data_IF_097738220012
#
_entry.id   IF_097738220012
#
_cell.length_a   1.000
_cell.length_b   1.000
_cell.length_c   1.000
_cell.angle_alpha   90.00
_cell.angle_beta   90.00
_cell.angle_gamma   90.00
#
_symmetry.space_group_name_H-M   'P 1'
#
loop_
_entity.id
_entity.type
_entity.pdbx_description
1 polymer ?
#
# COMPACT_ATOMS: atom_id res chain seq x y z
N UNK A 1 25.49 1.57 2.72
CA UNK A 1 24.26 1.44 3.81
C UNK A 1 24.04 0.28 3.80
N UNK A 2 23.58 0.03 5.36
CA UNK A 2 23.89 -1.11 5.48
C UNK A 2 22.21 -1.80 5.76
N UNK A 3 22.19 -3.31 4.78
CA UNK A 3 20.94 -3.72 4.52
C UNK A 3 20.40 -4.70 5.44
N UNK A 4 20.77 -4.35 6.72
CA UNK A 4 20.10 -4.95 7.84
C UNK A 4 18.90 -3.91 8.12
N UNK A 5 19.77 -2.83 8.51
CA UNK A 5 18.55 -1.64 8.82
C UNK A 5 17.02 -1.50 7.99
N UNK A 6 16.87 -2.15 6.79
CA UNK A 6 16.01 -2.10 5.80
C UNK A 6 14.78 -2.59 6.14
N UNK A 7 15.44 -4.13 6.88
CA UNK A 7 14.73 -5.32 7.52
C UNK A 7 13.77 -4.36 8.74
N UNK A 8 14.39 -3.91 10.02
CA UNK A 8 13.82 -3.37 10.75
C UNK A 8 12.70 -2.95 10.47
N UNK A 9 12.69 -1.98 9.08
CA UNK A 9 11.28 -1.20 8.60
C UNK A 9 10.25 -1.74 8.31
N UNK A 10 10.42 -2.98 7.66
CA UNK A 10 9.35 -3.74 7.39
C UNK A 10 8.36 -4.15 8.49
N UNK A 11 9.10 -4.22 9.85
CA UNK A 11 8.24 -4.79 10.68
C UNK A 11 7.16 -4.03 11.39
N UNK A 12 6.65 -2.81 11.01
CA UNK A 12 6.10 -1.74 11.30
C UNK A 12 5.07 -2.10 10.84
N UNK A 13 4.88 -3.00 9.72
CA UNK A 13 3.78 -2.84 8.93
C UNK A 13 2.61 -4.20 9.30
N UNK A 14 1.72 -3.83 10.16
CA UNK A 14 0.56 -4.67 10.91
C UNK A 14 -0.80 -4.94 9.29
N UNK A 15 -1.08 -6.51 9.23
CA UNK A 15 -1.82 -6.51 8.23
C UNK A 15 -2.94 -5.83 8.48
N UNK A 16 -3.55 -5.82 9.71
CA UNK A 16 -4.71 -5.37 10.40
C UNK A 16 -5.33 -3.91 10.62
N UNK A 17 -3.71 -3.14 10.55
CA UNK A 17 -4.20 -1.53 10.39
C UNK A 17 -4.67 -1.63 8.93
N UNK A 18 -3.82 -2.04 7.71
CA UNK A 18 -4.12 -1.46 6.11
C UNK A 18 -5.77 -2.55 5.88
N UNK A 19 -5.98 -3.20 6.71
CA UNK A 19 -7.45 -3.74 6.59
C UNK A 19 -8.40 -2.60 7.39
N UNK A 20 -7.88 -2.31 8.32
CA UNK A 20 -9.07 -1.32 8.63
C UNK A 20 -9.09 -0.21 7.94
N UNK A 21 -7.90 0.25 7.23
CA UNK A 21 -7.79 1.45 6.25
C UNK A 21 -8.98 1.44 5.44
N UNK A 22 -8.73 0.02 4.67
CA UNK A 22 -9.49 -0.60 3.16
C UNK A 22 -10.96 -0.32 3.64
N UNK A 23 -11.37 -0.80 4.87
CA UNK A 23 -13.00 -0.38 5.20
C UNK A 23 -13.03 1.38 5.57
N UNK A 24 -12.17 1.97 5.98
CA UNK A 24 -12.85 2.96 5.99
C UNK A 24 -12.55 4.06 4.93
N UNK A 25 -11.91 4.01 4.30
CA UNK A 25 -11.35 4.70 3.04
C UNK A 25 -12.86 4.37 2.14
N UNK A 26 -14.04 5.22 2.05
CA UNK A 26 -14.96 5.08 1.04
C UNK A 26 -14.63 5.88 -0.79
N UNK A 27 -15.34 4.81 -1.53
CA UNK A 27 -15.42 5.72 -2.82
C UNK A 27 -13.93 5.33 -3.99
N UNK A 28 -12.64 5.36 -3.45
CA UNK A 28 -11.57 5.62 -4.44
C UNK A 28 -11.39 3.78 -4.46
N UNK A 29 -11.77 3.24 -4.93
CA UNK A 29 -11.87 1.59 -5.73
C UNK A 29 -10.60 1.37 -5.99
N UNK A 30 -9.85 2.17 -7.06
CA UNK A 30 -8.80 2.13 -7.62
C UNK A 30 -7.73 1.97 -6.69
N UNK A 31 -7.39 3.05 -5.93
CA UNK A 31 -6.60 3.37 -4.90
C UNK A 31 -6.51 2.35 -3.80
N UNK A 32 -7.58 1.77 -3.55
CA UNK A 32 -7.49 0.90 -2.89
C UNK A 32 -7.29 -0.44 -2.90
N UNK A 33 -7.42 -0.83 -4.41
CA UNK A 33 -7.02 -2.03 -5.50
C UNK A 33 -5.35 -2.21 -5.06
N UNK A 34 -4.95 -0.40 -5.64
CA UNK A 34 -3.26 -0.44 -6.37
C UNK A 34 -2.87 -0.53 -4.74
N UNK A 35 -3.37 -0.12 -3.55
CA UNK A 35 -2.69 -0.46 -2.11
C UNK A 35 -3.08 -1.71 -1.86
N UNK A 36 -3.53 -2.67 -2.13
CA UNK A 36 -3.76 -4.09 -1.53
C UNK A 36 -2.55 -4.78 -3.00
N UNK A 37 -2.67 -4.79 -4.45
CA UNK A 37 -1.83 -5.39 -4.75
C UNK A 37 -0.40 -4.60 -4.50
N UNK A 38 0.21 -3.52 -3.91
CA UNK A 38 1.37 -3.60 -2.77
C UNK A 38 1.42 -4.53 -2.10
N UNK A 39 0.42 -4.34 -1.27
CA UNK A 39 0.44 -5.33 0.21
C UNK A 39 0.92 -6.47 -0.37
N UNK A 40 0.59 -7.38 -1.10
CA UNK A 40 1.01 -8.66 -1.45
C UNK A 40 2.00 -8.81 -1.97
N UNK A 41 2.09 -8.05 -3.25
CA UNK A 41 4.13 -7.75 -3.84
C UNK A 41 4.55 -7.66 -2.55
N UNK A 42 4.56 -6.77 -1.43
CA UNK A 42 5.69 -6.24 -0.58
C UNK A 42 5.89 -7.65 -0.15
N UNK A 43 4.46 -8.65 0.71
CA UNK A 43 4.67 -9.65 0.92
C UNK A 43 5.69 -10.99 0.60
N UNK A 44 5.48 -10.87 -0.76
CA UNK A 44 6.25 -12.04 -1.68
C UNK A 44 7.88 -11.74 -1.48
N UNK A 45 8.72 -13.40 -1.25
CA UNK A 45 9.86 -13.41 -1.19
C UNK A 45 10.49 -13.12 -1.87
N UNK A 46 10.15 -12.81 -3.13
CA UNK A 46 11.39 -13.01 -4.23
C UNK A 46 11.25 -11.12 -4.67
N UNK A 47 10.42 -10.78 -4.31
CA UNK A 47 10.08 -9.17 -4.48
C UNK A 47 11.75 -8.63 -3.50
N UNK A 48 12.23 -7.56 -4.51
CA UNK A 48 13.23 -7.21 -4.00
C UNK A 48 13.38 -6.33 -2.80
N UNK A 49 14.51 -5.93 -2.04
CA UNK A 49 14.52 -5.43 -0.67
C UNK A 49 14.35 -3.72 -0.65
N UNK A 50 14.86 -3.31 -1.98
CA UNK A 50 14.43 -2.03 -2.16
C UNK A 50 13.07 -1.79 -3.35
N UNK A 51 12.40 -2.50 -3.58
CA UNK A 51 11.30 -2.46 -3.91
C UNK A 51 10.24 -2.54 -2.26
N UNK A 52 10.68 -3.79 -1.94
CA UNK A 52 9.94 -3.50 -0.43
C UNK A 52 10.10 -2.40 0.40
N UNK A 53 10.94 -1.99 0.55
CA UNK A 53 11.23 -0.25 1.67
C UNK A 53 10.58 0.62 1.05
N UNK A 54 10.51 0.96 -0.85
CA UNK A 54 9.53 2.14 -1.18
C UNK A 54 8.03 1.75 -0.76
N UNK A 55 7.37 0.44 -1.01
CA UNK A 55 6.26 -0.14 -1.11
C UNK A 55 5.88 0.16 0.53
N UNK A 56 6.74 -0.13 1.95
CA UNK A 56 6.52 0.10 2.97
C UNK A 56 7.06 1.50 3.35
N UNK A 57 6.82 2.19 2.71
CA UNK A 57 7.59 3.78 2.96
C UNK A 57 5.98 4.32 2.22
N UNK A 58 5.26 3.91 1.22
CA UNK A 58 4.18 4.40 0.65
C UNK A 58 3.21 3.43 1.61
N UNK A 59 2.91 2.60 2.18
CA UNK A 59 2.03 2.19 2.54
C UNK A 59 2.13 2.27 4.05
N UNK A 60 3.48 2.83 4.81
CA UNK A 60 3.39 3.33 5.99
C UNK A 60 2.57 4.38 5.98
N UNK A 61 3.20 5.68 5.00
CA UNK A 61 2.77 7.40 4.28
C UNK A 61 1.20 7.07 4.79
N UNK A 62 0.67 5.64 4.53
CA UNK A 62 -1.39 5.45 4.44
C UNK A 62 -1.56 5.39 5.45
N UNK A 63 -0.52 4.56 6.11
CA UNK A 63 -1.43 4.41 7.85
C UNK A 63 -0.87 5.54 8.88
N UNK A 64 0.37 6.01 8.94
CA UNK A 64 1.15 6.61 10.03
C UNK A 64 0.90 8.31 9.77
N UNK A 65 -0.30 8.79 8.87
CA UNK A 65 -0.88 10.47 8.97
C UNK A 65 -2.20 10.20 8.89
N UNK A 66 -2.75 9.54 8.82
CA UNK A 66 -4.28 9.19 9.14
C UNK A 66 -4.72 9.33 10.94
N UNK A 67 -3.74 8.81 11.52
CA UNK A 67 -3.79 9.09 13.03
C UNK A 67 -3.26 10.03 13.47
N UNK A 68 -2.36 10.87 12.43
CA UNK A 68 -1.88 12.78 12.68
C UNK A 68 -3.19 13.47 12.17
N UNK A 69 -3.35 12.81 11.21
CA UNK A 69 -4.35 14.25 10.65
C UNK A 69 -5.77 13.98 10.92
N UNK A 70 -6.19 13.22 11.08
CA UNK A 70 -7.95 12.93 11.15
C UNK A 70 -8.42 13.82 12.75
N UNK A 71 -7.81 14.10 13.09
CA UNK A 71 -8.53 15.15 14.15
C UNK A 71 -8.61 16.95 13.41
N UNK A 72 -7.59 17.25 12.39
CA UNK A 72 -7.81 18.49 11.83
C UNK A 72 -7.62 19.30 10.66
N UNK A 73 -8.12 18.46 9.49
CA UNK A 73 -8.42 18.67 8.10
C UNK A 73 -9.62 18.14 7.35
N UNK A 74 -10.49 18.52 7.67
CA UNK A 74 -12.16 17.97 6.51
C UNK A 74 -11.72 18.69 4.96
N UNK A 75 -10.90 17.97 4.11
CA UNK A 75 -11.09 18.03 2.69
C UNK A 75 -10.05 17.89 2.01
N UNK A 76 -8.02 18.28 2.82
CA UNK A 76 -7.52 18.48 1.56
C UNK A 76 -6.51 16.95 1.99
N UNK A 77 -6.19 16.37 1.42
CA UNK A 77 -5.05 14.84 1.39
C UNK A 77 -4.88 13.84 0.50
N UNK A 78 -6.11 13.69 -0.21
CA UNK A 78 -6.08 12.27 -0.90
C UNK A 78 -4.90 12.65 -2.10
N UNK A 79 -5.05 13.45 -2.70
CA UNK A 79 -3.77 13.45 -3.81
C UNK A 79 -3.10 13.40 -4.29
N UNK A 80 -2.08 13.55 -2.29
CA UNK A 80 -1.09 13.32 -2.08
C UNK A 80 -0.52 11.95 -1.99
N UNK A 81 -1.62 11.43 -1.19
CA UNK A 81 -1.43 9.77 -1.19
C UNK A 81 -1.88 8.93 -2.60
N UNK A 82 -2.35 9.69 -3.41
CA UNK A 82 -2.48 8.83 -4.44
C UNK A 82 -1.62 9.07 -5.42
N UNK A 83 -0.47 10.00 -5.56
CA UNK A 83 0.81 10.17 -5.74
C UNK A 83 1.60 9.08 -5.60
N UNK A 84 1.75 9.27 -4.06
CA UNK A 84 2.54 8.15 -3.30
C UNK A 84 2.39 6.72 -3.33
N UNK A 85 1.15 6.42 -3.93
CA UNK A 85 0.76 4.77 -4.24
C UNK A 85 0.80 4.70 -5.71
N UNK A 86 0.79 5.74 -6.74
CA UNK A 86 1.26 5.65 -7.97
C UNK A 86 2.37 5.37 -7.90
N UNK A 87 2.97 6.33 -7.64
CA UNK A 87 4.63 6.04 -7.48
C UNK A 87 5.45 4.92 -7.29
N UNK A 88 4.80 4.44 -6.40
CA UNK A 88 5.06 3.12 -5.60
C UNK A 88 4.93 1.69 -6.64
N UNK A 89 3.57 1.83 -6.77
CA UNK A 89 3.30 0.57 -7.96
C UNK A 89 3.80 1.01 -9.24
N UNK A 90 4.11 1.87 -9.95
CA UNK A 90 5.48 2.29 -10.76
C UNK A 90 7.01 1.56 -10.98
N UNK A 91 7.56 1.80 -9.51
CA UNK A 91 8.42 0.75 -9.10
C UNK A 91 8.02 -0.73 -9.13
N UNK A 92 7.17 -0.61 -8.08
CA UNK A 92 6.73 -2.44 -8.16
C UNK A 92 6.70 -3.22 -9.13
N UNK A 93 5.95 -2.22 -9.93
CA UNK A 93 5.28 -2.75 -11.31
C UNK A 93 6.07 -4.34 -11.96
N UNK A 94 7.13 -3.90 -12.31
CA UNK A 94 7.85 -5.25 -12.83
C UNK A 94 8.01 -6.27 -11.94
N UNK A 95 7.56 -6.40 -10.67
CA UNK A 95 7.70 -7.56 -9.66
C UNK A 95 6.36 -7.51 -8.82
N UNK A 96 4.99 -6.69 -9.58
CA UNK A 96 3.56 -7.51 -9.30
C UNK A 96 3.50 -8.36 -10.67
N UNK A 97 3.27 -9.80 -9.55
CA UNK A 97 3.02 -11.04 -10.20
C UNK A 97 1.16 -11.13 -10.24
N UNK A 98 0.62 -12.22 -11.31
CA UNK A 98 -1.01 -12.12 -11.40
C UNK A 98 -1.38 -12.95 -10.09
N UNK A 99 -0.40 -13.46 -9.14
CA UNK A 99 -1.43 -14.02 -7.79
C UNK A 99 -1.39 -12.19 -6.98
N UNK A 100 -0.82 -11.66 -6.83
CA UNK A 100 -1.10 -10.36 -5.97
C UNK A 100 -1.93 -10.01 -6.72
N UNK A 101 -2.97 -9.83 -7.36
CA UNK A 101 -3.75 -9.17 -8.17
C UNK A 101 -5.00 -9.85 -7.53
N UNK A 102 -4.72 -10.88 -8.11
CA UNK A 102 -5.61 -12.44 -7.83
C UNK A 102 -5.74 -12.47 -5.79
N UNK A 103 -4.85 -12.49 -4.72
CA UNK A 103 -5.05 -12.07 -3.29
C UNK A 103 -5.38 -10.65 -3.47
N UNK A 104 -5.38 -9.71 -4.25
CA UNK A 104 -5.88 -8.38 -3.70
C UNK A 104 -6.99 -8.04 -4.38
N UNK A 105 -7.74 -8.78 -4.80
CA UNK A 105 -9.39 -8.94 -5.63
C UNK A 105 -10.36 -9.79 -4.36
N UNK A 106 -9.40 -10.86 -3.86
CA UNK A 106 -10.16 -11.75 -3.21
C UNK A 106 -10.36 -10.60 -1.36
N UNK A 107 -9.71 -9.71 -1.01
CA UNK A 107 -9.74 -8.72 -0.05
C UNK A 107 -10.18 -7.55 -0.15
N UNK A 108 -10.59 -6.70 -1.55
CA UNK A 108 -11.35 -6.28 -2.19
C UNK A 108 -12.39 -6.35 -2.82
N UNK A 109 -13.12 -7.09 -2.87
CA UNK A 109 -14.01 -7.61 -3.88
C UNK A 109 -14.21 -6.03 -4.96
N UNK A 110 -13.93 -6.24 -6.33
CA UNK A 110 -14.99 -5.44 -7.05
C UNK A 110 -14.64 -5.82 -9.02
N UNK A 111 -16.04 -5.78 -9.59
CA UNK A 111 -16.19 -5.59 -10.43
C UNK A 111 -15.00 -5.30 -11.34
N UNK A 112 -15.11 -6.15 -12.95
CA UNK A 112 -14.27 -6.36 -13.82
C UNK A 112 -13.44 -4.88 -13.85
N UNK A 113 -12.24 -4.37 -14.28
CA UNK A 113 -12.11 -3.36 -15.03
C UNK A 113 -12.30 -3.25 -16.31
N UNK A 114 -13.31 -2.80 -17.01
CA UNK A 114 -13.65 -2.25 -18.14
C UNK A 114 -13.18 -0.66 -18.69
#
# INVERSE_FOLDING_TARGET
MNPLKLIKYAKFFSSSKFLNFATGVGKNVAFLRRAAILFYCFRDPDTPKYVKAIVAGALGYLILPIDLVSDRIPFIGWVDDAAVIALAFKVANRFIKPMHREQAQKLVPFGSEE
#
